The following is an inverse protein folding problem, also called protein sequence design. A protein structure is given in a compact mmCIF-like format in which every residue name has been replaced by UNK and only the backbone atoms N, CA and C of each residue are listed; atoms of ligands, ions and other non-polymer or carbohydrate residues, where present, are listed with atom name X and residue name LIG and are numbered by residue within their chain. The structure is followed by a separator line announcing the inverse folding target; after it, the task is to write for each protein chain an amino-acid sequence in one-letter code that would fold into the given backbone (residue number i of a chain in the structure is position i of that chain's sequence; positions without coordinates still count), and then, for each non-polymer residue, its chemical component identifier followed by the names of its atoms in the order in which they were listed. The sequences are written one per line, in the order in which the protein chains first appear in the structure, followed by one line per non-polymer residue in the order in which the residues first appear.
data_IF_602178940826
#
_entry.id   IF_602178940826
#
_cell.length_a   1.000
_cell.length_b   1.000
_cell.length_c   1.000
_cell.angle_alpha   90.00
_cell.angle_beta   90.00
_cell.angle_gamma   90.00
#
_symmetry.space_group_name_H-M   'P 1'
#
loop_
_entity.id
_entity.type
_entity.pdbx_description
1 polymer ?
#
# COMPACT_ATOMS: atom_id res chain seq x y z
N UNK A 1 12.47 5.49 -6.24
CA UNK A 1 11.51 5.57 -5.14
C UNK A 1 10.03 4.75 -4.22
N UNK A 2 9.70 5.29 -2.80
CA UNK A 2 9.43 4.54 -1.71
C UNK A 2 7.58 4.30 -1.74
N UNK A 3 7.40 3.60 -2.54
CA UNK A 3 5.85 3.36 -2.80
C UNK A 3 5.11 2.92 -1.73
N UNK A 4 3.95 3.45 -1.08
CA UNK A 4 3.02 2.91 0.01
C UNK A 4 1.63 2.66 -1.07
N UNK A 5 1.34 1.19 -1.19
CA UNK A 5 -0.37 0.66 -1.73
C UNK A 5 -1.08 1.07 -0.67
N UNK A 6 -2.17 1.15 -0.90
CA UNK A 6 -3.53 1.13 0.21
C UNK A 6 -4.21 0.26 -1.06
N UNK A 7 -5.35 -0.95 -0.03
CA UNK A 7 -5.83 -1.48 -0.82
C UNK A 7 -5.35 -3.14 -1.39
N UNK A 8 -4.06 -3.06 -1.20
CA UNK A 8 -3.47 -4.15 -1.72
C UNK A 8 -4.19 -5.38 -1.83
N UNK A 9 -4.77 -5.97 -1.62
CA UNK A 9 -5.62 -6.96 -1.97
C UNK A 9 -6.68 -7.08 -2.72
N UNK A 10 -6.78 -5.98 -2.94
CA UNK A 10 -7.92 -5.46 -3.92
C UNK A 10 -7.67 -5.73 -5.58
N UNK A 11 -7.97 -5.48 -6.56
CA UNK A 11 -7.97 -6.47 -8.16
C UNK A 11 -6.88 -5.44 -8.51
N UNK A 12 -6.95 -4.09 -8.14
CA UNK A 12 -5.92 -2.66 -8.92
C UNK A 12 -4.89 -2.43 -7.57
N UNK A 13 -5.41 -2.86 -6.37
CA UNK A 13 -4.19 -2.64 -5.50
C UNK A 13 -2.90 -3.85 -5.85
N UNK A 14 -3.23 -5.12 -6.25
CA UNK A 14 -2.50 -5.64 -6.80
C UNK A 14 -1.63 -5.94 -7.82
N UNK A 15 -2.46 -5.65 -8.67
CA UNK A 15 -1.67 -4.40 -10.08
C UNK A 15 -1.02 -3.69 -9.74
N UNK A 16 -1.81 -3.09 -9.08
CA UNK A 16 0.08 -1.42 -8.83
C UNK A 16 1.32 -2.13 -7.95
N UNK A 17 1.00 -3.26 -6.96
CA UNK A 17 2.04 -3.71 -6.23
C UNK A 17 2.68 -4.73 -7.65
N UNK A 18 2.30 -4.92 -7.84
CA UNK A 18 3.34 -5.90 -9.19
C UNK A 18 3.59 -5.30 -10.43
N UNK A 19 3.10 -3.58 -10.67
CA UNK A 19 3.89 -2.82 -11.54
C UNK A 19 4.88 -2.16 -10.90
N UNK A 20 4.82 -1.82 -9.32
CA UNK A 20 5.91 -1.48 -8.73
C UNK A 20 7.28 -2.55 -8.55
N UNK A 21 7.14 -3.57 -8.19
CA UNK A 21 7.95 -4.76 -7.68
C UNK A 21 8.68 -4.77 -8.96
N UNK A 22 7.91 -4.47 -10.48
CA UNK A 22 8.39 -4.62 -11.70
C UNK A 22 9.78 -4.09 -12.07
N UNK A 23 9.37 -2.66 -11.93
CA UNK A 23 10.28 -1.25 -11.83
C UNK A 23 11.50 -0.99 -11.00
N UNK A 24 12.36 -1.41 -11.69
CA UNK A 24 13.72 -1.35 -10.79
C UNK A 24 14.40 -0.31 -9.81
N UNK A 25 13.52 1.08 -10.29
CA UNK A 25 13.66 2.45 -9.88
C UNK A 25 12.78 2.74 -8.93
N UNK A 26 11.95 1.90 -8.26
CA UNK A 26 10.67 1.70 -7.08
C UNK A 26 10.76 0.85 -6.29
N UNK A 27 10.41 0.81 -5.10
CA UNK A 27 10.90 0.24 -3.95
C UNK A 27 8.99 0.21 -2.84
N UNK A 28 8.80 -1.48 -3.06
CA UNK A 28 7.44 -1.23 -2.20
C UNK A 28 7.43 -1.38 -0.84
N UNK A 29 7.17 -0.53 -0.16
CA UNK A 29 7.81 -0.49 1.37
C UNK A 29 6.78 -0.72 2.06
N UNK A 30 5.46 -0.44 1.89
CA UNK A 30 4.08 -0.39 3.01
C UNK A 30 3.05 -1.36 1.50
N UNK A 31 2.10 -2.37 2.07
CA UNK A 31 1.24 -2.63 1.05
C UNK A 31 -0.02 -2.60 2.40
N UNK A 32 -1.14 -2.08 1.93
CA UNK A 32 -2.18 -1.61 3.00
C UNK A 32 -3.53 -1.93 2.93
N UNK A 33 -4.31 -3.33 3.52
CA UNK A 33 -5.63 -3.62 3.43
C UNK A 33 -6.14 -4.19 4.63
N UNK A 34 -7.46 -3.13 5.09
CA UNK A 34 -8.24 -3.67 6.35
C UNK A 34 -8.24 -5.07 6.43
N UNK A 35 -8.74 -6.04 5.18
CA UNK A 35 -8.92 -7.29 5.27
C UNK A 35 -7.82 -8.32 5.36
N UNK A 36 -6.76 -7.62 5.64
CA UNK A 36 -5.13 -8.45 5.55
C UNK A 36 -5.97 -9.10 7.41
N UNK A 37 -6.05 -10.42 6.89
CA UNK A 37 -5.87 -11.77 7.84
C UNK A 37 -4.50 -12.15 8.22
N UNK A 38 -3.27 -11.69 8.35
CA UNK A 38 -2.21 -11.99 8.07
C UNK A 38 -1.29 -11.92 7.17
N UNK A 39 -1.80 -11.57 5.68
CA UNK A 39 -1.24 -12.12 4.66
C UNK A 39 0.02 -11.34 4.20
N UNK A 40 0.75 -11.85 3.69
CA UNK A 40 2.08 -11.12 3.07
C UNK A 40 1.69 -10.57 1.16
N UNK A 41 2.19 -9.87 1.30
CA UNK A 41 1.87 -8.89 0.06
C UNK A 41 2.08 -10.08 -1.96
N UNK A 42 1.88 -9.87 -2.59
CA UNK A 42 1.77 -10.63 -3.67
C UNK A 42 3.37 -11.17 -3.87
N UNK A 43 4.38 -10.98 -3.22
CA UNK A 43 5.91 -11.24 -3.40
C UNK A 43 6.25 -12.25 -2.46
N UNK A 44 5.07 -12.55 -1.56
CA UNK A 44 5.66 -12.55 0.05
C UNK A 44 6.76 -12.10 0.92
N UNK A 45 7.13 -10.77 0.58
CA UNK A 45 7.78 -10.26 1.29
C UNK A 45 7.50 -9.27 2.25
N UNK A 46 6.44 -8.45 2.16
CA UNK A 46 6.02 -7.28 3.02
C UNK A 46 4.78 -7.89 3.49
N UNK A 47 4.75 -7.88 4.61
CA UNK A 47 3.63 -8.04 5.97
C UNK A 47 2.21 -6.94 5.45
N UNK A 48 1.03 -7.12 4.98
CA UNK A 48 0.06 -6.36 4.74
C UNK A 48 -0.55 -5.34 6.01
N UNK A 49 -0.23 -4.44 6.15
CA UNK A 49 -0.19 -3.98 7.03
C UNK A 49 -2.48 -3.87 7.23
N UNK A 50 -2.79 -3.14 8.36
CA UNK A 50 -4.42 -3.12 8.31
C UNK A 50 -4.75 -1.53 8.20
N UNK A 51 -3.89 -0.74 8.40
CA UNK A 51 -4.22 0.24 8.61
C UNK A 51 -3.02 1.16 7.94
N UNK A 52 -3.25 2.89 7.31
CA UNK A 52 -1.85 3.39 7.03
C UNK A 52 -1.39 3.81 8.19
N UNK A 53 -1.66 4.21 9.30
CA UNK A 53 -1.41 4.94 10.50
C UNK A 53 -0.34 3.80 10.95
N UNK A 54 0.21 2.39 10.61
CA UNK A 54 1.24 1.69 10.94
C UNK A 54 2.17 2.35 9.98
N UNK A 55 2.58 2.56 8.91
CA UNK A 55 3.36 2.92 8.22
C UNK A 55 4.36 4.14 9.35
N UNK A 56 5.46 4.44 8.91
CA UNK A 56 5.98 5.88 9.38
C UNK A 56 6.31 6.47 7.88
N UNK A 57 5.65 7.54 8.05
CA UNK A 57 5.31 8.77 6.91
C UNK A 57 7.16 8.89 6.40
N UNK A 58 7.86 8.82 7.23
CA UNK A 58 9.46 9.12 7.00
C UNK A 58 9.98 8.06 6.05
N UNK A 59 9.46 7.30 5.79
CA UNK A 59 10.01 5.81 5.22
C UNK A 59 8.79 5.90 3.55
N UNK A 60 8.18 6.34 3.54
CA UNK A 60 7.34 6.54 2.50
C UNK A 60 7.70 8.02 1.30
N UNK A 61 7.62 7.95 -0.03
CA UNK A 61 7.66 8.64 -0.73
C UNK A 61 6.26 9.31 -1.12
N UNK A 62 5.41 8.10 -1.89
CA UNK A 62 4.48 8.16 -2.55
C UNK A 62 3.47 7.36 -1.96
N UNK A 63 2.10 7.69 -1.78
CA UNK A 63 0.96 6.77 -1.46
C UNK A 63 -0.14 6.76 -2.94
N UNK A 64 -0.52 5.22 -3.63
CA UNK A 64 -1.26 4.79 -4.58
C UNK A 64 -2.07 4.29 -3.60
N UNK A 65 -3.55 4.99 -3.73
CA UNK A 65 -4.75 4.54 -3.23
C UNK A 65 -5.58 3.98 -4.29
N UNK A 66 -6.04 2.92 -4.15
CA UNK A 66 -6.88 1.75 -5.19
C UNK A 66 -8.50 1.67 -3.87
N UNK A 67 -8.55 1.92 -2.82
CA UNK A 67 -9.16 1.81 -2.25
C UNK A 67 -10.78 2.37 -2.14
N UNK A 68 -12.27 2.10 -1.70
CA UNK A 68 -13.53 2.34 -1.38
C UNK A 68 -13.29 3.96 -1.21
N UNK A 69 -14.38 4.93 -1.61
CA UNK A 69 -14.29 6.22 -1.66
C UNK A 69 -14.18 6.75 -0.76
N UNK A 70 -15.16 5.61 0.70
CA UNK A 70 -15.00 6.14 2.26
C UNK A 70 -13.72 6.38 2.92
N UNK A 71 -13.21 5.12 2.21
CA UNK A 71 -11.32 4.61 2.85
C UNK A 71 -10.50 5.85 2.15
N UNK A 72 -10.68 6.07 1.32
CA UNK A 72 -9.87 7.16 0.22
C UNK A 72 -9.77 8.39 1.09
N UNK A 73 -11.18 9.05 1.97
CA UNK A 73 -10.90 10.34 2.41
C UNK A 73 -10.52 10.30 3.46
N UNK A 74 -10.34 9.11 4.64
CA UNK A 74 -9.83 9.34 5.18
C UNK A 74 -8.41 9.08 5.32
N UNK A 75 -7.67 8.27 4.11
CA UNK A 75 -6.52 8.36 3.67
C UNK A 75 -5.62 9.12 3.28
N UNK A 76 -6.24 9.95 2.70
CA UNK A 76 -5.74 11.46 2.07
C UNK A 76 -5.20 12.64 3.21
N UNK A 77 -6.24 12.19 4.65
CA UNK A 77 -5.81 13.33 5.94
C UNK A 77 -4.55 13.12 6.17
N UNK A 78 -3.90 11.02 6.31
CA UNK A 78 -3.00 11.01 6.46
C UNK A 78 -1.75 11.28 5.99
N UNK A 79 -2.15 11.46 4.43
CA UNK A 79 -0.89 11.92 3.07
C UNK A 79 -1.13 13.33 3.22
N UNK A 80 -1.43 14.31 4.42
CA UNK A 80 -1.50 15.72 4.35
C UNK A 80 -0.29 16.54 5.46
#
# INVERSE_FOLDING_TARGET
MRVAVLGALGRMGTAVCEAVLADPELDLVAAVDSNSSGQLDVTGTVPILTAVEEIDPSEVDVVVDFTVAEAARSNVLWCA
#
